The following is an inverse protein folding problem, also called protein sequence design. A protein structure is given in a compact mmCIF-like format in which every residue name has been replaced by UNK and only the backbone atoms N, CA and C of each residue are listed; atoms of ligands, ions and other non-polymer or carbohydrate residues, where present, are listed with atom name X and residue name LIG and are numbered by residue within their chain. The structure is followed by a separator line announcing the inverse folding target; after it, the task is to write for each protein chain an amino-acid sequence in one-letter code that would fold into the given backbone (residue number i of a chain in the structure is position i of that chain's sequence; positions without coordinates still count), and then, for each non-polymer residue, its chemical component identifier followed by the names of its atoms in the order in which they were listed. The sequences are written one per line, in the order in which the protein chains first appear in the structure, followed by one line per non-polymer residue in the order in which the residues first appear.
data_IF_329711144530
#
_entry.id   IF_329711144530
#
_cell.length_a   1.000
_cell.length_b   1.000
_cell.length_c   1.000
_cell.angle_alpha   90.00
_cell.angle_beta   90.00
_cell.angle_gamma   90.00
#
_symmetry.space_group_name_H-M   'P 1'
#
loop_
_entity.id
_entity.type
_entity.pdbx_description
1 polymer ?
#
# COMPACT_ATOMS: atom_id res chain seq x y z
N UNK A 1 30.57 -14.82 -0.60
CA UNK A 1 30.53 -13.27 -0.51
C UNK A 1 29.64 -12.28 -1.58
N UNK A 2 28.68 -12.81 -1.85
CA UNK A 2 28.03 -12.37 -2.74
C UNK A 2 27.44 -11.22 -2.16
N UNK A 3 26.85 -11.46 -1.00
CA UNK A 3 25.65 -10.82 -0.05
C UNK A 3 26.36 -9.47 0.40
N UNK A 4 27.94 -9.00 0.40
CA UNK A 4 28.01 -8.05 1.02
C UNK A 4 27.92 -6.65 0.43
N UNK A 5 27.60 -6.38 -0.91
CA UNK A 5 27.05 -5.15 -1.44
C UNK A 5 25.41 -4.67 -1.69
N UNK A 6 25.02 -5.72 -0.44
CA UNK A 6 23.38 -5.93 -1.03
C UNK A 6 22.07 -4.87 -0.78
N UNK A 7 22.39 -3.27 -1.20
CA UNK A 7 21.21 -2.50 -0.72
C UNK A 7 20.06 -2.44 -1.48
N UNK A 8 20.30 -3.05 -2.83
CA UNK A 8 19.08 -3.89 -3.59
C UNK A 8 18.24 -4.92 -3.22
N UNK A 9 18.88 -6.16 -2.63
CA UNK A 9 18.36 -7.17 -2.02
C UNK A 9 17.69 -6.91 -0.77
N UNK A 10 17.78 -5.97 -0.01
CA UNK A 10 17.44 -5.88 1.13
C UNK A 10 16.52 -5.03 0.89
N UNK A 11 16.24 -4.13 -0.07
CA UNK A 11 15.26 -3.04 -0.77
C UNK A 11 13.81 -4.25 -1.04
N UNK A 12 14.38 -5.42 -1.82
CA UNK A 12 13.70 -6.30 -2.58
C UNK A 12 12.95 -7.10 -1.23
N UNK A 13 13.78 -7.63 0.05
CA UNK A 13 13.42 -8.56 0.79
C UNK A 13 12.40 -7.30 2.06
N UNK A 14 12.61 -5.96 1.89
CA UNK A 14 11.86 -5.46 2.78
C UNK A 14 10.35 -4.94 1.95
N UNK A 15 10.48 -4.85 0.33
CA UNK A 15 9.03 -4.72 -0.57
C UNK A 15 7.86 -5.90 -0.26
N UNK A 16 8.60 -6.96 -0.42
CA UNK A 16 8.19 -8.79 -0.33
C UNK A 16 7.63 -8.81 1.12
N UNK A 17 8.33 -8.59 2.48
CA UNK A 17 7.72 -8.77 3.65
C UNK A 17 6.59 -7.66 3.51
N UNK A 18 6.41 -6.08 3.36
CA UNK A 18 5.96 -5.27 3.29
C UNK A 18 4.54 -5.58 3.03
N UNK A 19 4.27 -6.23 1.71
CA UNK A 19 3.58 -6.76 0.81
C UNK A 19 2.52 -7.56 1.77
N UNK A 20 3.06 -9.12 2.05
CA UNK A 20 2.83 -9.71 3.46
C UNK A 20 2.22 -9.08 4.34
N UNK A 21 2.73 -8.00 5.00
CA UNK A 21 2.10 -6.73 6.19
C UNK A 21 0.92 -6.59 5.37
N UNK A 22 1.03 -5.65 4.61
CA UNK A 22 -0.47 -5.20 3.83
C UNK A 22 -1.24 -5.74 3.38
N UNK A 23 -1.62 -7.31 3.26
CA UNK A 23 -2.24 -8.34 3.28
C UNK A 23 -2.65 -8.61 4.89
N UNK A 24 -1.77 -8.83 5.57
CA UNK A 24 -2.10 -9.01 6.82
C UNK A 24 -3.42 -7.73 7.33
N UNK A 25 -2.70 -6.50 7.37
CA UNK A 25 -3.56 -5.38 8.00
C UNK A 25 -4.83 -5.24 7.06
N UNK A 26 -5.32 -5.73 5.88
CA UNK A 26 -6.37 -5.49 5.23
C UNK A 26 -6.96 -6.86 5.24
N UNK A 27 -6.60 -7.77 6.09
CA UNK A 27 -7.64 -9.06 6.29
C UNK A 27 -7.86 -8.28 8.19
N UNK A 28 -7.19 -8.12 8.87
CA UNK A 28 -7.20 -7.64 9.94
C UNK A 28 -8.28 -6.42 10.23
N UNK A 29 -8.40 -5.77 9.24
CA UNK A 29 -10.36 -4.43 8.72
C UNK A 29 -11.03 -5.61 8.20
N UNK A 30 -11.16 -6.67 8.10
CA UNK A 30 -12.63 -7.79 7.73
C UNK A 30 -13.28 -7.40 8.59
N UNK A 31 -13.42 -6.63 9.41
CA UNK A 31 -14.88 -6.20 10.25
C UNK A 31 -15.21 -4.97 10.48
N UNK A 32 -14.67 -3.87 9.31
CA UNK A 32 -14.63 -2.43 9.16
C UNK A 32 -15.47 -2.22 7.70
N UNK A 33 -16.22 -1.57 7.29
CA UNK A 33 -16.70 -1.04 6.13
C UNK A 33 -15.99 -1.48 4.96
N UNK A 34 -16.55 -1.37 3.37
CA UNK A 34 -15.10 -1.19 2.46
C UNK A 34 -14.43 -0.26 2.44
N UNK A 35 -15.24 1.17 2.59
CA UNK A 35 -14.12 2.77 2.68
C UNK A 35 -13.03 2.28 3.69
N UNK A 36 -13.16 2.69 5.03
CA UNK A 36 -12.37 2.65 6.52
C UNK A 36 -11.51 1.98 6.02
N UNK A 37 -11.66 0.39 5.81
CA UNK A 37 -10.71 -0.83 5.44
C UNK A 37 -9.48 -0.07 4.27
N UNK A 38 -10.10 0.08 3.09
CA UNK A 38 -9.30 0.51 2.22
C UNK A 38 -8.16 1.76 2.83
N UNK A 39 -9.24 2.79 3.06
CA UNK A 39 -8.23 3.81 3.27
C UNK A 39 -6.71 3.06 4.81
N UNK A 40 -7.13 2.72 5.96
CA UNK A 40 -6.43 2.16 6.66
C UNK A 40 -5.72 1.76 5.98
N UNK A 41 -5.77 0.22 5.25
CA UNK A 41 -4.69 -0.29 4.71
C UNK A 41 -3.57 0.34 3.86
N UNK A 42 -4.32 1.48 3.32
CA UNK A 42 -3.50 1.98 1.91
C UNK A 42 -2.48 3.15 3.09
N UNK A 43 -3.18 3.73 3.97
CA UNK A 43 -2.80 4.45 4.84
C UNK A 43 -1.68 3.80 5.52
N UNK A 44 -1.32 2.35 5.96
CA UNK A 44 -0.18 1.62 6.40
C UNK A 44 1.01 1.41 5.46
N UNK A 45 -0.12 1.06 4.03
CA UNK A 45 1.11 0.76 2.66
C UNK A 45 1.83 2.08 2.26
N UNK A 46 1.51 3.58 2.47
CA UNK A 46 2.31 4.51 2.82
C UNK A 46 3.22 4.60 3.93
N UNK A 47 2.59 4.60 4.64
CA UNK A 47 3.78 4.23 5.97
C UNK A 47 4.77 3.85 6.10
N UNK A 48 4.55 2.45 5.61
CA UNK A 48 5.99 1.65 5.15
C UNK A 48 6.53 2.32 4.04
N UNK A 49 5.95 2.51 2.66
CA UNK A 49 6.99 2.47 1.84
C UNK A 49 7.30 4.02 1.93
N UNK A 50 6.73 5.07 2.34
CA UNK A 50 7.42 6.82 2.01
C UNK A 50 8.94 6.47 3.10
N UNK A 51 10.29 6.65 1.91
CA UNK A 51 11.47 6.40 1.98
C UNK A 51 11.15 8.13 2.82
N UNK A 52 12.69 8.32 3.69
CA UNK A 52 13.18 9.60 4.17
C UNK A 52 14.88 9.66 4.22
N UNK A 53 15.45 10.33 4.01
CA UNK A 53 16.76 10.57 4.36
C UNK A 53 17.13 10.54 5.89
N UNK A 54 18.44 10.22 5.64
CA UNK A 54 18.62 10.37 6.97
C UNK A 54 20.54 10.66 7.14
N UNK A 55 20.76 10.95 8.50
CA UNK A 55 22.11 10.98 8.03
C UNK A 55 22.43 11.07 9.63
N UNK A 56 23.31 10.22 9.70
CA UNK A 56 24.38 9.46 11.41
C UNK A 56 25.40 10.32 11.49
N UNK A 57 25.71 10.83 12.60
CA UNK A 57 27.24 11.65 13.13
C UNK A 57 28.10 10.49 12.71
N UNK A 58 29.46 10.31 12.41
CA UNK A 58 30.18 9.03 12.40
C UNK A 58 31.54 9.67 13.47
N UNK A 59 32.05 8.50 14.44
CA UNK A 59 32.87 8.59 15.10
C UNK A 59 34.06 9.40 14.77
N UNK A 60 34.37 10.04 13.71
CA UNK A 60 35.22 10.53 12.69
C UNK A 60 34.86 12.04 13.03
N UNK A 61 35.14 13.21 13.45
CA UNK A 61 34.19 14.35 13.54
C UNK A 61 34.18 15.13 12.27
N UNK A 62 33.21 15.33 11.31
CA UNK A 62 32.92 15.89 10.11
C UNK A 62 32.56 14.72 9.26
N UNK A 63 32.65 13.68 9.50
CA UNK A 63 32.01 12.35 8.72
C UNK A 63 30.63 12.32 8.66
N UNK A 64 29.49 11.92 7.61
CA UNK A 64 28.13 11.65 8.13
C UNK A 64 28.03 11.03 6.83
N UNK A 65 27.38 9.81 7.61
CA UNK A 65 26.75 8.73 6.32
C UNK A 65 25.49 9.13 6.29
N UNK A 66 24.76 8.85 4.92
CA UNK A 66 23.66 9.77 4.73
C UNK A 66 23.16 8.49 3.79
N UNK A 67 21.83 8.00 3.91
CA UNK A 67 21.49 6.96 3.42
C UNK A 67 19.62 7.34 3.45
N UNK A 68 19.24 6.40 2.66
CA UNK A 68 17.79 6.48 2.59
C UNK A 68 17.16 4.85 3.08
N UNK A 69 16.07 5.38 4.18
CA UNK A 69 15.49 4.29 4.93
C UNK A 69 13.94 4.80 5.30
N UNK A 70 13.00 4.13 5.72
CA UNK A 70 12.18 3.64 5.22
C UNK A 70 11.40 4.99 6.35
N UNK A 71 10.65 5.82 6.23
CA UNK A 71 10.00 7.02 6.81
C UNK A 71 9.94 6.88 8.55
N UNK A 72 9.44 5.94 8.64
CA UNK A 72 8.74 4.76 9.93
C UNK A 72 9.70 5.10 10.77
N UNK A 73 11.21 4.04 10.33
CA UNK A 73 12.13 3.84 11.08
C UNK A 73 12.80 4.91 11.24
N UNK A 74 13.44 6.22 10.29
CA UNK A 74 13.93 6.95 10.66
C UNK A 74 12.88 8.10 11.82
N UNK A 75 11.93 8.07 11.67
CA UNK A 75 11.38 8.57 12.65
C UNK A 75 11.03 8.26 14.07
N UNK A 76 11.02 6.65 14.44
CA UNK A 76 11.18 5.92 15.43
C UNK A 76 12.69 5.93 16.31
N UNK A 77 14.06 6.01 15.06
CA UNK A 77 15.20 6.07 15.84
C UNK A 77 15.44 7.57 16.38
N UNK A 78 15.08 8.56 15.55
CA UNK A 78 14.87 9.92 15.75
C UNK A 78 14.20 10.17 17.30
N UNK A 79 13.39 9.72 17.52
CA UNK A 79 12.21 9.29 18.84
C UNK A 79 13.76 9.27 19.68
N UNK A 80 14.00 8.02 19.32
CA UNK A 80 14.67 6.82 20.51
C UNK A 80 16.81 7.52 20.76
N UNK A 81 16.73 7.94 19.98
CA UNK A 81 18.19 9.02 20.12
C UNK A 81 17.50 9.86 20.53
N UNK A 82 16.69 10.50 20.88
CA UNK A 82 16.03 12.27 20.72
C UNK A 82 16.99 13.20 20.20
N UNK A 83 16.74 12.83 19.12
CA UNK A 83 17.25 13.52 17.80
C UNK A 83 15.93 13.91 17.30
N UNK A 84 15.99 15.38 17.55
CA UNK A 84 14.57 16.23 17.19
C UNK A 84 14.61 16.41 15.47
N UNK A 85 15.62 16.40 15.33
CA UNK A 85 16.08 16.85 13.51
C UNK A 85 15.61 15.69 12.79
N UNK A 86 16.26 14.36 13.11
CA UNK A 86 15.87 13.42 12.19
C UNK A 86 14.46 12.97 12.63
N UNK A 87 14.35 13.09 13.73
CA UNK A 87 12.39 12.79 14.12
C UNK A 87 11.49 13.40 13.04
N UNK A 88 11.66 15.22 13.07
CA UNK A 88 10.58 16.01 12.24
C UNK A 88 11.18 15.42 10.96
N UNK A 89 12.06 15.44 10.33
CA UNK A 89 12.40 14.98 8.94
C UNK A 89 11.35 13.57 9.06
N UNK A 90 11.92 12.58 9.78
CA UNK A 90 11.13 11.55 9.22
C UNK A 90 9.65 11.36 9.86
N UNK A 91 9.24 12.36 10.71
CA UNK A 91 7.59 12.28 10.76
C UNK A 91 7.09 12.95 9.60
N UNK A 92 7.12 14.29 9.23
CA UNK A 92 7.32 14.23 8.10
C UNK A 92 6.77 13.54 6.42
N UNK A 93 7.76 12.86 6.37
CA UNK A 93 7.97 11.76 5.19
C UNK A 93 6.62 10.95 5.81
N UNK A 94 6.95 10.69 6.93
CA UNK A 94 5.62 9.59 7.42
C UNK A 94 4.55 9.61 7.09
N UNK A 95 4.47 11.26 7.73
CA UNK A 95 2.85 12.06 7.29
C UNK A 95 2.06 11.60 6.19
N UNK A 96 3.49 12.64 5.73
CA UNK A 96 2.99 12.27 3.65
C UNK A 96 2.77 11.47 3.41
N UNK A 97 3.75 10.27 3.88
CA UNK A 97 3.19 8.52 2.94
C UNK A 97 1.84 8.48 3.70
N UNK A 98 1.15 8.15 4.92
CA UNK A 98 0.36 8.07 5.50
C UNK A 98 -0.81 8.78 4.54
N UNK A 99 -0.86 10.16 4.34
CA UNK A 99 -1.57 10.98 3.16
C UNK A 99 -1.80 10.23 1.82
N UNK A 100 -0.92 10.36 1.27
CA UNK A 100 -1.08 9.95 0.18
C UNK A 100 -1.34 8.35 0.07
N UNK A 101 -1.14 7.56 1.07
CA UNK A 101 -1.85 6.12 0.67
C UNK A 101 -3.22 6.34 1.33
N UNK A 102 -3.93 6.78 2.22
CA UNK A 102 -5.36 7.08 2.65
C UNK A 102 -6.06 7.95 1.50
N UNK A 103 -5.46 8.77 0.41
CA UNK A 103 -6.06 9.39 -0.58
C UNK A 103 -6.26 7.95 -1.66
N UNK A 104 -4.73 7.02 -2.50
CA UNK A 104 -4.94 6.16 -2.81
C UNK A 104 -6.33 4.77 -2.03
N UNK A 105 -6.35 4.82 -0.63
CA UNK A 105 -7.29 3.97 -0.57
C UNK A 105 -8.94 4.69 -1.06
N UNK A 106 -9.50 5.51 -0.73
CA UNK A 106 -10.11 6.62 -1.26
C UNK A 106 -10.56 6.74 -2.55
N UNK A 107 -9.47 6.70 -3.50
CA UNK A 107 -9.53 6.35 -5.59
C UNK A 107 -10.03 5.11 -5.38
N UNK A 108 -9.42 4.46 -4.86
CA UNK A 108 -9.56 3.01 -4.73
C UNK A 108 -10.81 2.49 -4.49
N UNK A 109 -11.93 3.08 -3.50
CA UNK A 109 -13.00 2.81 -3.40
C UNK A 109 -13.70 3.39 -3.76
N UNK A 110 -13.43 5.19 -4.48
CA UNK A 110 -14.36 5.84 -5.65
C UNK A 110 -14.73 4.70 -6.70
N UNK A 111 -13.18 3.98 -7.23
CA UNK A 111 -13.56 3.38 -8.60
C UNK A 111 -14.19 2.27 -8.61
N UNK A 112 -14.30 1.69 -7.13
CA UNK A 112 -15.29 0.32 -6.72
C UNK A 112 -17.03 0.78 -6.59
N UNK A 113 -17.07 1.67 -6.64
CA UNK A 113 -18.41 1.71 -6.37
C UNK A 113 -19.33 1.63 -7.46
N UNK A 114 -20.20 0.46 -7.09
CA UNK A 114 -21.17 0.03 -7.88
C UNK A 114 -22.20 1.27 -8.31
N UNK A 115 -22.27 2.04 -9.33
CA UNK A 115 -23.04 3.07 -10.01
C UNK A 115 -22.08 3.62 -11.59
N UNK A 116 -22.63 3.09 -12.22
CA UNK A 116 -22.53 3.48 -13.09
C UNK A 116 -21.76 3.03 -14.65
N UNK A 117 -21.21 2.51 -14.15
CA UNK A 117 -20.14 0.83 -15.20
C UNK A 117 -20.78 -0.56 -15.54
N UNK A 118 -21.63 -0.20 -15.78
CA UNK A 118 -22.56 -1.44 -16.75
C UNK A 118 -21.73 -1.32 -18.07
N UNK A 119 -20.56 -1.34 -18.49
CA UNK A 119 -19.98 -1.60 -19.27
C UNK A 119 -18.35 -1.46 -19.25
N UNK A 120 -17.37 -1.83 -18.87
CA UNK A 120 -17.02 -3.00 -19.78
C UNK A 120 -16.56 -4.69 -19.30
N UNK A 121 -17.06 -5.57 -19.50
CA UNK A 121 -16.49 -7.20 -19.37
C UNK A 121 -17.11 -7.46 -20.82
N UNK A 122 -17.39 -7.42 -21.58
CA UNK A 122 -17.76 -7.95 -22.73
C UNK A 122 -16.57 -8.18 -24.15
N UNK A 123 -15.92 -9.30 -23.85
CA UNK A 123 -15.00 -9.31 -24.53
C UNK A 123 -13.55 -9.81 -23.84
N UNK A 124 -13.82 -10.86 -22.86
CA UNK A 124 -13.81 -12.38 -23.49
C UNK A 124 -14.69 -13.49 -23.36
N UNK A 125 -15.34 -14.68 -23.89
CA UNK A 125 -16.35 -16.01 -23.41
C UNK A 125 -17.57 -15.65 -23.45
N UNK A 126 -18.28 -15.29 -24.25
CA UNK A 126 -19.80 -15.54 -24.91
C UNK A 126 -19.66 -15.02 -26.20
N UNK A 127 -18.71 -16.20 -27.08
CA UNK A 127 -19.16 -16.57 -28.55
C UNK A 127 -19.64 -18.04 -28.34
N UNK A 128 -20.82 -18.24 -29.01
CA UNK A 128 -21.65 -19.50 -28.84
C UNK A 128 -22.65 -20.00 -27.78
N UNK A 129 -23.40 -19.43 -27.43
CA UNK A 129 -24.78 -19.76 -27.07
C UNK A 129 -26.02 -19.21 -26.82
N UNK A 130 -26.32 -18.91 -27.97
CA UNK A 130 -27.54 -18.25 -28.23
C UNK A 130 -28.72 -18.50 -29.06
N UNK A 131 -29.02 -19.11 -27.82
CA UNK A 131 -30.44 -19.90 -28.12
C UNK A 131 -31.22 -20.80 -26.79
N UNK A 132 -31.49 -19.70 -26.15
CA UNK A 132 -32.68 -20.15 -24.76
C UNK A 132 -33.94 -20.51 -25.42
N UNK A 133 -34.57 -21.10 -25.53
CA UNK A 133 -36.23 -22.18 -25.71
C UNK A 133 -37.02 -21.78 -25.01
N UNK A 134 -37.82 -20.64 -25.73
CA UNK A 134 -39.16 -20.09 -25.24
C UNK A 134 -40.27 -21.07 -24.77
N UNK A 135 -40.24 -21.30 -23.07
CA UNK A 135 -40.74 -22.41 -22.88
C UNK A 135 -42.72 -22.16 -23.23
N UNK A 136 -43.11 -22.70 -24.11
CA UNK A 136 -44.80 -22.08 -24.32
C UNK A 136 -45.26 -23.03 -23.12
N UNK A 137 -46.29 -22.58 -21.92
CA UNK A 137 -46.81 -23.56 -21.96
C UNK A 137 -48.59 -23.45 -22.66
N UNK A 138 -49.15 -24.71 -22.45
CA UNK A 138 -49.99 -24.65 -23.57
C UNK A 138 -51.16 -24.28 -22.56
N UNK A 139 -52.31 -23.65 -22.56
CA UNK A 139 -53.43 -23.59 -22.09
C UNK A 139 -54.42 -24.40 -22.30
N UNK A 140 -54.76 -24.86 -21.27
CA UNK A 140 -56.16 -25.97 -22.06
C UNK A 140 -57.32 -25.01 -21.49
N UNK A 141 -57.94 -25.34 -22.59
CA UNK A 141 -59.78 -25.07 -22.40
C UNK A 141 -60.61 -26.10 -23.27
#
# INVERSE_FOLDING_TARGET
MLFANSTPLLWLSYYGLSLLVIIAVYFAFTFLPRLPRLVLTWMVAGAIWAPATFRLPLIEEGEFYTGWAPSAMVAAVGFLENNGAALRGGLMWLVLGMALGALIGVALWWWRRPGDDEYVVQEEESADESESPRRREPMIG
#
